data_IF_465308327269
#
_entry.id   IF_465308327269
#
_cell.length_a   1.000
_cell.length_b   1.000
_cell.length_c   1.000
_cell.angle_alpha   90.00
_cell.angle_beta   90.00
_cell.angle_gamma   90.00
#
_symmetry.space_group_name_H-M   'P 1'
#
loop_
_entity.id
_entity.type
_entity.pdbx_description
1 polymer ?
#
# COMPACT_ATOMS: atom_id res chain seq x y z
N UNK A 1 5.00 -15.22 18.67
CA UNK A 1 5.22 -15.56 16.91
C UNK A 1 4.36 -13.68 16.72
N UNK A 2 5.19 -13.68 15.53
CA UNK A 2 4.76 -12.08 15.44
C UNK A 2 3.87 -12.80 14.24
N UNK A 3 2.36 -12.35 14.51
CA UNK A 3 1.12 -12.62 13.29
C UNK A 3 1.54 -11.39 12.18
N UNK A 4 1.25 -12.46 10.68
CA UNK A 4 1.46 -11.58 9.74
C UNK A 4 0.38 -10.68 9.75
N UNK A 5 0.31 -8.97 8.69
CA UNK A 5 -0.57 -8.53 9.13
C UNK A 5 -0.69 -7.93 7.39
N UNK A 6 -1.77 -7.48 7.38
CA UNK A 6 -2.10 -7.06 5.47
C UNK A 6 -0.82 -5.36 5.30
N UNK A 7 -0.62 -5.13 6.00
CA UNK A 7 0.16 -4.28 6.03
C UNK A 7 -0.25 -3.16 7.20
N UNK A 8 0.50 -2.30 7.49
CA UNK A 8 0.39 -0.66 7.77
C UNK A 8 0.57 0.21 6.75
N UNK A 9 0.27 1.70 6.81
CA UNK A 9 0.41 3.37 7.36
C UNK A 9 0.71 3.87 7.99
N UNK A 10 1.80 5.03 7.63
CA UNK A 10 1.50 6.37 8.92
C UNK A 10 0.14 7.06 9.18
N UNK A 11 0.09 7.42 10.33
CA UNK A 11 -1.13 8.14 10.45
C UNK A 11 -1.21 9.59 9.58
N UNK A 12 0.16 10.05 9.18
CA UNK A 12 0.19 11.18 8.09
C UNK A 12 -1.14 10.77 7.04
N UNK A 13 -1.18 9.67 6.84
CA UNK A 13 -2.59 9.14 5.62
C UNK A 13 -3.80 9.94 6.32
N UNK A 14 -3.60 10.05 7.42
CA UNK A 14 -5.32 10.46 8.15
C UNK A 14 -5.82 12.20 7.72
N UNK A 15 -4.26 12.80 7.67
CA UNK A 15 -4.44 14.09 7.60
C UNK A 15 -4.64 14.32 6.50
N UNK A 16 -4.82 13.96 5.02
CA UNK A 16 -5.32 14.01 3.44
C UNK A 16 -6.28 13.47 3.73
N UNK A 17 -7.21 12.59 4.36
CA UNK A 17 -8.68 12.54 4.66
C UNK A 17 -9.03 13.51 5.24
N UNK A 18 -8.58 14.19 6.48
CA UNK A 18 -9.14 14.98 7.15
C UNK A 18 -9.50 16.55 6.29
N UNK A 19 -8.10 16.52 5.79
CA UNK A 19 -8.26 18.07 4.64
C UNK A 19 -9.20 17.86 4.05
N UNK A 20 -9.32 16.63 2.96
CA UNK A 20 -10.71 16.63 2.05
C UNK A 20 -12.24 16.37 2.33
N UNK A 21 -12.31 16.08 3.79
CA UNK A 21 -13.95 15.87 4.45
C UNK A 21 -13.98 17.79 5.00
N UNK A 22 -12.82 17.98 4.95
CA UNK A 22 -12.80 19.93 5.89
C UNK A 22 -12.71 20.84 4.24
N UNK A 23 -12.40 20.32 3.36
CA UNK A 23 -12.60 20.80 1.87
C UNK A 23 -14.07 21.06 1.45
N UNK A 24 -14.93 20.03 2.22
CA UNK A 24 -16.87 20.03 1.66
C UNK A 24 -17.43 20.37 3.19
N UNK A 25 -16.44 21.18 4.18
CA UNK A 25 -17.66 21.63 4.87
C UNK A 25 -18.20 20.75 6.22
N UNK A 26 -17.42 19.07 6.26
CA UNK A 26 -17.36 18.45 6.93
C UNK A 26 -16.24 18.48 8.23
N UNK A 27 -16.78 17.88 9.71
CA UNK A 27 -15.88 17.86 10.30
C UNK A 27 -15.35 16.52 10.82
N UNK A 28 -14.43 16.47 10.36
CA UNK A 28 -13.72 14.75 10.75
C UNK A 28 -13.18 14.16 11.87
N UNK A 29 -13.60 15.38 13.12
CA UNK A 29 -13.83 14.86 14.27
C UNK A 29 -13.90 13.53 14.88
N UNK A 30 -15.46 13.45 14.84
CA UNK A 30 -16.44 12.36 15.58
C UNK A 30 -15.87 11.04 14.26
N UNK A 31 -15.54 10.83 13.24
CA UNK A 31 -15.36 10.10 12.53
C UNK A 31 -13.75 9.67 12.93
N UNK A 32 -12.96 10.40 13.05
CA UNK A 32 -11.45 9.94 13.78
C UNK A 32 -11.94 9.22 14.95
N UNK A 33 -12.44 9.77 16.21
CA UNK A 33 -12.55 9.49 17.31
C UNK A 33 -13.33 7.98 17.48
N UNK A 34 -14.55 7.73 16.21
CA UNK A 34 -14.80 6.73 16.55
C UNK A 34 -13.69 5.29 16.15
N UNK A 35 -12.36 5.87 15.38
CA UNK A 35 -11.62 5.24 14.76
C UNK A 35 -10.19 5.18 15.76
N UNK A 36 -10.46 5.90 17.32
CA UNK A 36 -9.50 5.67 18.28
C UNK A 36 -7.75 6.85 17.10
N UNK A 37 -8.35 7.40 16.82
CA UNK A 37 -7.46 8.63 16.05
C UNK A 37 -7.73 10.19 16.43
N UNK A 38 -7.51 10.10 17.97
CA UNK A 38 -7.38 11.32 18.75
C UNK A 38 -6.02 11.90 18.20
N UNK A 39 -6.09 13.24 18.63
CA UNK A 39 -4.70 14.40 18.49
C UNK A 39 -3.53 13.51 19.06
N UNK A 40 -3.56 12.96 20.04
CA UNK A 40 -2.37 12.41 20.89
C UNK A 40 -2.22 11.25 19.85
N UNK A 41 -2.76 10.55 19.45
CA UNK A 41 -2.28 9.41 18.43
C UNK A 41 -1.79 10.13 17.25
N UNK A 42 -2.46 11.09 16.34
CA UNK A 42 -2.06 11.30 15.49
C UNK A 42 -0.68 12.36 15.52
N UNK A 43 -0.54 12.83 16.73
CA UNK A 43 0.82 13.14 17.18
C UNK A 43 1.89 12.27 17.31
N UNK A 44 1.69 11.28 17.48
CA UNK A 44 3.06 10.20 17.49
C UNK A 44 3.72 9.86 16.56
N UNK A 45 5.00 10.20 16.08
CA UNK A 45 5.93 10.24 15.53
C UNK A 45 5.98 8.68 15.02
N UNK A 46 5.90 7.43 15.29
CA UNK A 46 5.81 6.56 15.13
C UNK A 46 4.57 5.21 15.00
N UNK A 47 3.07 6.50 14.98
CA UNK A 47 1.93 5.60 15.10
C UNK A 47 1.97 5.13 13.76
N UNK A 48 1.28 4.09 13.50
CA UNK A 48 0.68 3.33 12.75
C UNK A 48 -0.97 2.83 12.75
N UNK A 49 -1.65 2.38 11.14
CA UNK A 49 -2.85 2.22 11.22
C UNK A 49 -3.06 1.04 10.40
N UNK A 50 -3.17 0.23 10.33
CA UNK A 50 -3.33 -0.83 9.70
C UNK A 50 -4.05 -0.79 8.63
N UNK A 51 -3.58 -1.35 7.18
CA UNK A 51 -4.15 -1.14 5.87
C UNK A 51 -5.89 -1.58 6.13
N UNK A 52 -6.44 -2.39 6.24
CA UNK A 52 -7.64 -2.43 6.43
C UNK A 52 -8.65 -1.96 7.47
N UNK A 53 -7.72 -1.14 8.33
CA UNK A 53 -9.00 0.02 9.14
C UNK A 53 -8.39 1.40 8.62
N UNK A 54 -7.16 1.57 7.80
CA UNK A 54 -7.81 2.43 6.77
C UNK A 54 -8.19 2.66 6.05
N UNK A 55 -8.86 1.77 5.37
CA UNK A 55 -9.70 1.38 3.91
C UNK A 55 -11.13 1.23 4.88
N UNK A 56 -11.71 0.57 6.21
CA UNK A 56 -12.82 1.26 6.47
C UNK A 56 -13.20 2.60 7.27
N UNK A 57 -11.97 3.23 7.20
CA UNK A 57 -12.01 4.70 7.84
C UNK A 57 -12.42 5.83 6.40
N UNK A 58 -11.71 5.33 5.71
CA UNK A 58 -11.91 5.99 4.15
C UNK A 58 -13.17 5.78 3.59
N UNK A 59 -13.75 4.31 3.92
CA UNK A 59 -15.36 4.03 3.32
C UNK A 59 -16.12 4.73 4.17
N UNK A 60 -15.65 4.75 5.48
CA UNK A 60 -16.78 5.89 6.11
C UNK A 60 -16.43 7.02 5.75
N UNK A 61 -15.23 8.03 5.41
CA UNK A 61 -15.46 9.09 5.04
C UNK A 61 -16.20 9.39 3.60
N UNK A 62 -16.12 8.16 2.73
CA UNK A 62 -16.67 8.32 1.72
C UNK A 62 -18.16 8.55 1.59
N UNK A 63 -18.65 7.62 2.58
CA UNK A 63 -20.22 7.70 3.00
C UNK A 63 -20.76 9.12 3.63
N UNK A 64 -20.16 9.71 4.59
CA UNK A 64 -19.94 10.53 5.35
C UNK A 64 -20.00 11.81 4.28
N UNK A 65 -19.47 12.00 3.16
CA UNK A 65 -19.03 12.74 2.13
C UNK A 65 -19.72 13.09 0.98
N UNK A 66 -20.72 11.82 0.93
CA UNK A 66 -21.60 11.08 0.18
C UNK A 66 -21.21 11.53 -1.72
N UNK A 67 -19.47 11.25 -1.42
CA UNK A 67 -18.75 11.41 -2.79
C UNK A 67 -17.71 10.42 -2.91
N UNK A 68 -18.24 9.77 -3.87
CA UNK A 68 -17.33 8.42 -4.26
C UNK A 68 -16.01 8.61 -4.75
N UNK A 69 -15.81 9.78 -5.53
CA UNK A 69 -13.95 10.25 -5.50
C UNK A 69 -13.37 11.14 -4.61
N UNK A 70 -13.88 10.90 -3.05
CA UNK A 70 -13.14 11.39 -2.07
C UNK A 70 -11.49 11.28 -2.24
N UNK A 71 -11.21 10.19 -2.54
CA UNK A 71 -9.93 9.33 -3.01
C UNK A 71 -9.04 10.31 -3.57
N UNK A 72 -9.46 11.16 -4.59
CA UNK A 72 -8.76 11.63 -5.45
C UNK A 72 -8.49 12.97 -4.70
N UNK A 73 -9.18 13.62 -4.14
CA UNK A 73 -9.53 14.96 -3.36
C UNK A 73 -8.30 14.74 -2.26
N UNK A 74 -8.46 13.29 -1.33
CA UNK A 74 -7.19 12.86 -0.98
C UNK A 74 -6.09 13.23 -0.81
N UNK A 75 -5.91 12.67 -2.39
CA UNK A 75 -4.45 12.33 -3.11
C UNK A 75 -3.76 13.91 -3.38
N UNK A 76 -4.69 14.68 -3.94
CA UNK A 76 -4.60 16.11 -4.36
C UNK A 76 -4.28 16.91 -3.40
N UNK A 77 -4.74 17.07 -1.91
CA UNK A 77 -4.57 17.67 -0.95
C UNK A 77 -3.59 17.28 0.07
N UNK A 78 -2.41 15.84 -0.13
CA UNK A 78 -1.74 15.03 0.09
C UNK A 78 -0.16 15.94 -0.09
N UNK A 79 0.79 16.19 1.15
CA UNK A 79 1.18 17.45 1.62
C UNK A 79 2.99 16.05 1.73
N UNK A 80 3.63 16.66 0.91
CA UNK A 80 5.68 15.55 1.80
C UNK A 80 5.32 15.12 3.15
N UNK A 81 4.98 16.18 4.23
CA UNK A 81 4.81 16.42 5.43
C UNK A 81 3.86 14.72 6.12
N UNK A 82 3.10 14.64 5.26
CA UNK A 82 2.14 13.51 5.31
C UNK A 82 2.38 11.95 5.14
N UNK A 83 3.62 12.30 4.54
CA UNK A 83 4.33 11.09 3.92
C UNK A 83 5.68 10.54 5.18
N UNK A 84 5.79 11.55 5.70
CA UNK A 84 6.94 11.60 6.85
C UNK A 84 8.18 12.18 6.26
N UNK A 85 9.50 11.32 6.69
CA UNK A 85 10.84 11.55 6.20
C UNK A 85 11.02 11.27 4.63
N UNK A 86 10.09 10.09 4.18
CA UNK A 86 10.12 10.48 2.72
C UNK A 86 9.69 11.35 1.95
N UNK A 87 8.33 11.74 2.38
CA UNK A 87 8.25 12.91 1.69
C UNK A 87 8.88 14.44 1.71
N UNK A 88 9.27 14.91 2.95
CA UNK A 88 10.38 15.61 3.24
C UNK A 88 11.64 15.31 2.25
N UNK A 89 12.19 14.60 1.86
CA UNK A 89 13.32 13.71 1.41
C UNK A 89 13.09 14.36 -0.03
N UNK A 90 11.76 13.85 -0.25
CA UNK A 90 11.42 14.29 -1.66
C UNK A 90 11.66 15.78 -2.05
N UNK A 91 10.50 15.99 -1.39
CA UNK A 91 10.60 17.68 -1.51
C UNK A 91 12.44 18.33 -1.42
N UNK A 92 13.17 17.64 -1.31
CA UNK A 92 14.56 18.50 -1.70
C UNK A 92 15.62 17.61 -2.88
N UNK A 93 14.55 16.99 -3.56
CA UNK A 93 14.76 16.37 -4.39
C UNK A 93 15.63 17.25 -5.73
N UNK A 94 16.54 17.35 -6.57
CA UNK A 94 17.01 17.68 -7.43
C UNK A 94 16.25 18.09 -8.56
N UNK A 95 15.38 17.12 -9.21
CA UNK A 95 14.41 16.91 -10.48
C UNK A 95 13.17 15.94 -9.87
N UNK A 96 11.77 16.15 -10.73
CA UNK A 96 11.08 15.28 -10.25
C UNK A 96 11.26 13.90 -10.64
N UNK A 97 12.38 12.78 -11.06
CA UNK A 97 12.64 11.91 -11.56
C UNK A 97 13.37 11.50 -10.07
N UNK A 98 14.20 11.91 -9.52
CA UNK A 98 14.60 11.73 -8.17
C UNK A 98 13.44 12.06 -6.99
N UNK A 99 13.09 12.78 -7.31
CA UNK A 99 11.73 12.76 -6.25
C UNK A 99 10.62 11.60 -6.18
N UNK A 100 10.74 11.52 -7.71
CA UNK A 100 9.44 9.78 -7.68
C UNK A 100 10.29 8.77 -7.46
N UNK A 101 11.30 8.87 -7.56
CA UNK A 101 12.09 7.48 -6.90
C UNK A 101 12.61 7.25 -5.42
N UNK A 102 12.45 8.63 -5.05
CA UNK A 102 12.72 8.63 -3.28
C UNK A 102 11.69 8.06 -2.59
N UNK A 103 10.58 8.74 -3.41
CA UNK A 103 9.30 8.80 -2.78
C UNK A 103 8.72 6.82 -2.96
N UNK A 104 9.20 6.27 -4.02
CA UNK A 104 8.52 4.95 -4.33
C UNK A 104 9.49 3.82 -3.45
N UNK A 105 11.00 4.57 -3.32
CA UNK A 105 12.43 3.81 -2.46
C UNK A 105 12.03 3.52 -1.05
N UNK A 106 11.30 4.57 -0.48
CA UNK A 106 11.64 4.50 0.58
C UNK A 106 10.10 4.58 1.35
N UNK A 107 9.14 4.24 0.20
CA UNK A 107 7.68 3.71 0.50
C UNK A 107 7.36 2.76 1.88
N UNK A 108 8.80 1.63 2.15
CA UNK A 108 8.22 0.96 3.65
C UNK A 108 8.34 2.01 4.94
N UNK A 109 9.15 2.96 4.70
CA UNK A 109 9.28 3.97 5.88
C UNK A 109 7.79 4.67 6.46
N UNK A 110 6.89 4.86 5.30
CA UNK A 110 5.61 5.39 5.54
C UNK A 110 4.52 4.83 5.63
N UNK A 111 4.39 3.29 4.49
CA UNK A 111 3.39 2.37 4.26
C UNK A 111 3.99 1.26 4.21
N UNK A 112 3.55 -0.13 3.95
CA UNK A 112 4.05 -1.70 4.45
C UNK A 112 3.25 -2.20 3.99
N UNK A 113 3.04 -2.87 2.54
CA UNK A 113 1.76 -3.16 2.19
C UNK A 113 3.09 -5.05 1.92
N UNK A 114 2.22 -6.16 2.90
CA UNK A 114 2.91 -7.59 2.60
C UNK A 114 2.46 -8.33 1.41
N UNK A 115 1.95 -7.51 0.47
CA UNK A 115 0.77 -8.26 -0.52
C UNK A 115 1.95 -7.11 -1.83
N UNK A 116 2.66 -6.71 -1.62
CA UNK A 116 3.36 -5.66 -2.72
C UNK A 116 4.31 -4.78 -2.60
N UNK A 117 4.57 -4.09 -3.39
CA UNK A 117 5.14 -2.52 -3.25
C UNK A 117 5.16 -1.96 -4.68
N UNK A 118 5.32 -0.27 -4.50
CA UNK A 118 6.00 0.32 -5.62
C UNK A 118 7.01 0.20 -6.21
N UNK A 119 6.99 0.81 -7.25
CA UNK A 119 8.06 0.38 -8.52
C UNK A 119 8.17 1.77 -9.35
N UNK A 120 9.66 2.01 -9.49
CA UNK A 120 9.60 3.81 -10.14
C UNK A 120 10.53 2.52 -11.81
N UNK A 121 10.07 1.96 -13.25
CA UNK A 121 10.24 1.29 -14.02
C UNK A 121 10.90 2.64 -15.22
N UNK A 122 11.87 2.92 -15.29
CA UNK A 122 12.29 4.53 -16.28
C UNK A 122 12.75 3.37 -17.92
N UNK A 123 12.42 3.56 -18.82
CA UNK A 123 12.86 3.75 -20.25
C UNK A 123 13.65 4.19 -21.28
N UNK A 124 13.24 4.54 -22.18
CA UNK A 124 14.25 4.96 -22.97
C UNK A 124 13.07 6.54 -23.72
N UNK A 125 12.07 6.17 -23.05
CA UNK A 125 10.95 7.12 -23.29
C UNK A 125 10.14 8.35 -22.34
N UNK A 126 10.27 7.50 -20.87
CA UNK A 126 10.17 8.25 -19.29
C UNK A 126 10.17 6.95 -18.92
N UNK A 127 8.77 7.46 -17.46
CA UNK A 127 8.62 6.24 -16.70
C UNK A 127 7.39 6.00 -16.17
N UNK A 128 7.13 4.43 -15.62
CA UNK A 128 6.17 4.01 -15.40
C UNK A 128 6.24 4.34 -13.51
N UNK A 129 5.54 4.69 -13.09
CA UNK A 129 5.35 4.65 -11.49
C UNK A 129 3.89 3.99 -11.00
N UNK A 130 4.90 2.30 -10.42
CA UNK A 130 3.31 1.96 -10.41
C UNK A 130 2.96 1.54 -9.01
N UNK A 131 2.00 1.55 -8.45
CA UNK A 131 1.56 1.19 -7.22
C UNK A 131 0.87 -0.40 -7.16
N UNK A 132 0.83 -0.69 -6.49
CA UNK A 132 0.23 -1.99 -5.92
C UNK A 132 -0.47 -2.00 -4.65
N UNK A 133 -1.76 -2.00 -5.28
CA UNK A 133 -2.84 -2.45 -4.07
C UNK A 133 -3.15 -3.70 -4.19
N UNK A 134 -4.05 -4.01 -3.13
CA UNK A 134 -4.99 -5.11 -2.45
C UNK A 134 -5.96 -5.51 -3.33
N UNK A 135 -5.96 -6.31 -4.39
CA UNK A 135 -7.15 -6.84 -5.27
C UNK A 135 -8.26 -7.77 -4.38
N UNK A 136 -8.89 -8.09 -4.88
CA UNK A 136 -10.02 -7.85 -5.58
C UNK A 136 -10.46 -6.11 -5.16
N UNK A 137 -10.88 -5.35 -5.81
CA UNK A 137 -11.58 -4.67 -5.83
C UNK A 137 -12.67 -4.16 -5.19
N UNK A 138 -13.33 -3.12 -4.10
CA UNK A 138 -14.47 -3.11 -3.91
C UNK A 138 -14.67 -1.78 -2.83
N UNK A 139 -15.77 -1.47 -2.32
CA UNK A 139 -16.34 0.27 -2.14
C UNK A 139 -15.11 0.24 -0.88
N UNK A 140 -14.30 -0.66 -0.60
CA UNK A 140 -13.60 -0.37 0.73
C UNK A 140 -11.98 -0.08 0.72
N UNK A 141 -11.51 -0.30 -1.20
CA UNK A 141 -10.06 -0.08 -1.73
C UNK A 141 -9.81 0.59 -2.97
N UNK A 142 -10.84 0.64 -3.77
CA UNK A 142 -10.45 1.70 -4.92
C UNK A 142 -10.54 3.32 -4.47
N UNK A 143 -10.60 3.83 -3.34
CA UNK A 143 -9.96 5.14 -2.99
C UNK A 143 -8.90 4.80 -2.54
N UNK A 144 -7.79 4.04 -2.03
CA UNK A 144 -6.40 4.18 -2.04
C UNK A 144 -5.83 3.96 -3.07
N UNK A 145 -6.16 3.32 -4.21
CA UNK A 145 -5.49 4.03 -5.80
C UNK A 145 -5.73 5.31 -5.94
N UNK A 146 -6.72 5.46 -5.67
CA UNK A 146 -7.13 7.15 -5.87
C UNK A 146 -6.37 8.11 -5.34
N UNK A 147 -6.23 7.71 -4.14
CA UNK A 147 -5.28 8.94 -3.49
C UNK A 147 -3.87 8.45 -3.43
N UNK A 148 -3.38 7.84 -4.00
CA UNK A 148 -1.96 7.26 -3.97
C UNK A 148 -1.42 7.62 -5.40
N UNK A 149 -2.20 7.37 -6.51
CA UNK A 149 -1.92 7.68 -7.62
C UNK A 149 -1.87 9.61 -7.74
N UNK A 150 -3.08 10.01 -7.48
CA UNK A 150 -3.54 11.56 -6.96
C UNK A 150 -1.93 12.29 -6.47
N UNK A 151 -1.71 11.83 -5.27
CA UNK A 151 -0.75 12.59 -4.12
C UNK A 151 0.77 12.18 -4.85
N UNK A 152 0.96 11.10 -5.48
CA UNK A 152 2.43 11.15 -6.81
C UNK A 152 2.31 12.17 -7.25
N UNK A 153 0.98 12.94 -8.18
CA UNK A 153 0.83 13.95 -9.13
C UNK A 153 0.78 15.20 -8.21
N UNK A 154 0.57 15.06 -7.69
CA UNK A 154 0.63 16.74 -6.68
C UNK A 154 1.85 16.74 -5.57
N UNK A 155 2.38 15.69 -5.30
CA UNK A 155 3.68 16.26 -4.81
C UNK A 155 4.68 16.44 -5.53
N UNK A 156 4.79 15.45 -6.81
CA UNK A 156 5.83 16.16 -7.66
C UNK A 156 5.61 17.63 -8.94
N UNK A 157 4.07 18.00 -9.08
CA UNK A 157 3.66 19.27 -8.94
C UNK A 157 3.84 20.20 -8.36
N UNK A 158 3.72 19.78 -6.76
CA UNK A 158 4.82 21.13 -5.88
C UNK A 158 6.08 21.23 -5.47
N UNK A 159 6.94 19.63 -5.86
CA UNK A 159 8.58 19.95 -5.66
C UNK A 159 9.15 20.64 -6.96
N UNK A 160 7.93 20.91 -8.70
CA UNK A 160 8.33 21.37 -9.53
C UNK A 160 8.14 22.36 -9.75
N UNK A 161 7.07 23.33 -8.31
CA UNK A 161 6.63 24.09 -8.37
C UNK A 161 5.97 24.79 -9.90
N UNK A 162 5.42 23.85 -10.20
CA UNK A 162 4.32 23.59 -11.69
C UNK A 162 3.75 21.97 -12.09
N UNK A 163 2.68 22.62 -12.88
CA UNK A 163 2.37 21.01 -12.81
C UNK A 163 2.35 20.02 -14.07
N UNK A 164 3.28 18.31 -13.06
CA UNK A 164 3.76 17.77 -13.47
C UNK A 164 2.13 16.78 -13.98
N UNK A 165 2.17 16.52 -15.16
CA UNK A 165 1.06 15.91 -15.86
C UNK A 165 1.51 14.50 -16.20
N UNK A 166 0.83 13.27 -16.42
CA UNK A 166 1.09 12.24 -16.76
C UNK A 166 0.52 12.21 -18.36
N UNK A 167 1.39 11.37 -18.92
CA UNK A 167 0.74 11.15 -20.54
C UNK A 167 -0.04 10.05 -20.70
N UNK A 168 -0.34 8.91 -19.83
CA UNK A 168 -1.20 7.74 -19.00
C UNK A 168 -1.32 7.74 -18.07
N UNK A 169 -2.70 7.14 -17.75
CA UNK A 169 -2.96 6.65 -16.26
C UNK A 169 -3.91 5.62 -16.61
N UNK A 170 -3.34 4.28 -15.38
CA UNK A 170 -4.07 2.48 -15.69
C UNK A 170 -4.43 2.41 -14.55
N UNK A 171 -5.52 2.11 -14.69
CA UNK A 171 -6.60 1.57 -13.12
C UNK A 171 -6.80 0.44 -13.49
N UNK A 172 -6.86 -0.94 -12.34
CA UNK A 172 -7.03 -1.88 -12.51
C UNK A 172 -8.35 -2.26 -12.21
N UNK A 173 -9.24 -1.67 -11.77
CA UNK A 173 -10.58 -1.54 -11.66
C UNK A 173 -11.10 -1.15 -12.50
N UNK A 174 -13.02 -1.62 -12.98
CA UNK A 174 -13.87 -1.23 -13.79
C UNK A 174 -13.99 0.33 -13.56
N UNK A 175 -14.70 0.91 -14.81
CA UNK A 175 -14.53 2.21 -15.05
C UNK A 175 -15.68 2.66 -14.45
N UNK A 176 -15.82 3.72 -13.19
CA UNK A 176 -16.57 4.03 -12.22
C UNK A 176 -17.36 5.30 -12.83
N UNK A 177 -19.03 5.27 -12.33
CA UNK A 177 -19.37 6.32 -12.77
C UNK A 177 -19.20 7.59 -12.92
N UNK A 178 -17.77 8.21 -12.09
CA UNK A 178 -17.02 9.30 -11.62
C UNK A 178 -15.93 9.28 -12.66
N UNK A 179 -15.51 8.84 -13.94
CA UNK A 179 -14.46 8.64 -14.83
C UNK A 179 -13.82 9.99 -14.84
N UNK A 180 -15.29 10.82 -15.26
CA UNK A 180 -14.43 11.87 -15.80
C UNK A 180 -13.74 13.17 -14.88
N UNK A 181 -13.96 12.81 -13.47
CA UNK A 181 -12.99 13.56 -12.70
C UNK A 181 -11.69 13.29 -12.97
N UNK A 182 -11.72 11.90 -12.69
CA UNK A 182 -9.56 11.63 -13.39
C UNK A 182 -9.26 12.06 -14.06
N UNK A 183 -9.51 12.11 -15.21
CA UNK A 183 -9.25 13.14 -16.48
C UNK A 183 -9.42 14.49 -15.86
N UNK A 184 -10.16 14.91 -15.57
CA UNK A 184 -9.79 16.40 -15.13
C UNK A 184 -8.68 16.69 -13.83
N UNK A 185 -8.49 15.24 -12.90
CA UNK A 185 -7.00 15.58 -12.13
C UNK A 185 -6.02 15.54 -12.92
N UNK A 186 -5.95 14.31 -13.36
CA UNK A 186 -4.50 14.34 -14.12
C UNK A 186 -4.47 14.67 -15.44
N UNK A 187 -5.29 15.38 -16.40
CA UNK A 187 -4.97 15.98 -17.79
C UNK A 187 -4.93 15.12 -18.47
N UNK A 188 -4.40 13.89 -18.42
CA UNK A 188 -4.38 12.81 -19.19
C UNK A 188 -5.67 11.55 -19.26
N UNK A 189 -5.50 10.98 -20.81
CA UNK A 189 -6.47 10.29 -20.48
C UNK A 189 -6.38 8.66 -19.54
N UNK A 190 -7.32 8.18 -19.14
CA UNK A 190 -7.27 7.04 -18.14
C UNK A 190 -7.75 5.81 -18.72
N UNK A 191 -7.21 4.66 -18.44
CA UNK A 191 -7.41 3.48 -18.63
C UNK A 191 -8.02 2.65 -17.76
N UNK A 192 -9.23 2.19 -17.85
CA UNK A 192 -9.66 1.74 -16.64
C UNK A 192 -9.61 0.17 -17.22
N UNK A 193 -9.93 -0.58 -15.96
CA UNK A 193 -9.50 -2.54 -16.00
C UNK A 193 -8.03 -2.77 -17.10
N UNK A 194 -7.46 -2.00 -16.66
CA UNK A 194 -5.81 -2.35 -17.16
C UNK A 194 -5.26 -3.70 -16.10
N UNK A 195 -4.01 -3.57 -16.22
CA UNK A 195 -3.32 -5.04 -16.05
C UNK A 195 -2.36 -4.61 -14.43
N UNK A 196 -2.76 -3.18 -14.18
CA UNK A 196 -1.75 -2.59 -12.78
C UNK A 196 -2.25 -1.16 -12.40
N UNK A 197 -2.19 -0.75 -11.38
CA UNK A 197 -2.57 0.67 -10.98
C UNK A 197 -0.91 1.39 -11.45
N UNK A 198 -1.08 2.13 -12.27
CA UNK A 198 0.23 3.43 -13.00
C UNK A 198 0.21 4.34 -13.30
N UNK A 199 1.09 5.40 -13.38
CA UNK A 199 0.93 6.46 -14.25
C UNK A 199 2.12 6.53 -14.88
N UNK A 200 2.50 6.93 -16.07
CA UNK A 200 3.14 7.09 -17.22
C UNK A 200 3.48 9.06 -16.92
N UNK A 201 5.34 8.93 -16.61
CA UNK A 201 5.82 10.58 -16.78
C UNK A 201 6.85 10.72 -17.82
N UNK A 202 6.52 11.56 -18.90
CA UNK A 202 7.55 11.12 -19.91
C UNK A 202 9.19 11.52 -19.62
N UNK A 203 9.91 12.06 -20.16
CA UNK A 203 10.97 12.77 -19.78
C UNK A 203 11.21 13.63 -19.56
N UNK A 204 9.94 14.83 -19.84
CA UNK A 204 10.02 16.02 -20.14
C UNK A 204 9.76 16.47 -18.80
N UNK A 205 8.64 15.94 -18.22
CA UNK A 205 8.33 15.67 -16.91
C UNK A 205 9.20 15.22 -15.78
N UNK A 206 9.69 14.36 -16.30
CA UNK A 206 10.83 13.68 -15.41
C UNK A 206 12.39 14.38 -15.19
N UNK A 207 12.55 15.74 -16.38
CA UNK A 207 13.71 16.39 -15.85
C UNK A 207 13.47 17.78 -15.43
N UNK A 208 11.87 17.96 -14.60
CA UNK A 208 12.07 19.29 -14.35
C UNK A 208 12.31 19.42 -12.69
N UNK A 209 12.75 20.58 -13.00
CA UNK A 209 13.72 20.94 -11.89
C UNK A 209 12.97 21.06 -10.72
N UNK A 210 13.37 21.16 -10.08
CA UNK A 210 13.14 21.74 -8.02
C UNK A 210 13.85 22.96 -7.70
N UNK A 211 13.06 23.68 -7.73
CA UNK A 211 13.33 25.55 -7.63
C UNK A 211 14.17 25.09 -6.16
N UNK A 212 13.46 24.94 -5.14
CA UNK A 212 14.19 24.59 -3.90
C UNK A 212 14.96 23.95 -3.31
N UNK A 213 15.67 22.92 -4.55
CA UNK A 213 16.73 21.97 -4.01
C UNK A 213 17.78 22.30 -3.36
N UNK A 214 17.96 21.92 -2.07
CA UNK A 214 18.99 21.98 -1.51
C UNK A 214 19.88 20.80 -1.44
N UNK A 215 21.04 21.02 -1.92
CA UNK A 215 22.06 20.03 -2.15
C UNK A 215 22.23 18.80 -0.77
N UNK A 216 23.12 20.00 0.24
CA UNK A 216 23.25 19.42 1.35
C UNK A 216 22.24 18.50 2.34
N UNK A 217 20.84 19.58 2.29
CA UNK A 217 20.02 18.83 2.96
C UNK A 217 19.26 17.40 2.11
N UNK A 218 19.27 17.44 0.75
CA UNK A 218 18.87 16.51 0.04
C UNK A 218 19.72 15.02 0.67
N UNK A 219 21.24 15.18 0.85
CA UNK A 219 22.27 13.92 0.55
C UNK A 219 22.09 13.76 2.06
N UNK A 220 21.55 14.52 3.40
CA UNK A 220 21.65 14.43 5.07
C UNK A 220 20.47 13.94 5.17
N UNK A 221 18.92 13.93 4.51
CA UNK A 221 17.67 13.60 4.09
C UNK A 221 17.81 11.99 3.86
N UNK A 222 18.65 11.63 2.64
CA UNK A 222 19.20 10.27 1.51
C UNK A 222 19.48 9.68 2.85
N UNK A 223 20.77 9.92 3.62
CA UNK A 223 21.60 9.35 4.40
C UNK A 223 20.21 8.70 5.43
N UNK A 224 19.60 9.86 6.08
CA UNK A 224 18.57 9.13 7.05
C UNK A 224 17.96 8.51 6.92
N UNK A 225 17.05 8.32 5.37
CA UNK A 225 16.38 7.48 4.66
C UNK A 225 16.62 6.02 4.73
N UNK A 226 17.93 6.21 4.45
CA UNK A 226 18.31 4.42 4.09
C UNK A 226 19.46 4.06 5.14
N UNK A 227 19.65 4.56 6.47
CA UNK A 227 19.87 4.65 7.75
C UNK A 227 18.41 3.57 8.39
N UNK A 228 17.37 4.23 8.54
CA UNK A 228 15.54 3.99 8.81
C UNK A 228 15.41 2.59 8.00
N UNK A 229 15.43 2.59 7.14
CA UNK A 229 15.13 1.56 5.78
C UNK A 229 16.21 0.21 6.28
N UNK A 230 17.23 0.77 6.58
CA UNK A 230 18.64 -0.46 6.92
C UNK A 230 18.26 -1.06 8.34
N UNK A 231 17.62 -0.54 9.59
CA UNK A 231 17.24 -0.53 10.61
C UNK A 231 15.78 -1.76 10.88
N UNK A 232 15.43 -1.21 10.08
CA UNK A 232 14.04 -1.59 9.15
C UNK A 232 14.27 -3.43 9.12
N UNK A 233 15.03 -3.31 7.94
CA UNK A 233 15.71 -4.40 7.15
C UNK A 233 16.12 -5.30 8.48
N UNK A 234 17.37 -5.14 8.62
CA UNK A 234 18.51 -5.73 9.42
C UNK A 234 17.52 -6.67 10.70
N UNK A 235 16.74 -6.05 10.97
CA UNK A 235 16.10 -7.12 12.24
C UNK A 235 14.94 -7.69 11.46
N UNK A 236 14.93 -8.02 10.65
CA UNK A 236 14.12 -9.21 9.99
C UNK A 236 14.88 -10.53 9.63
N UNK A 237 14.59 -11.57 10.86
CA UNK A 237 14.71 -12.88 10.38
C UNK A 237 14.57 -13.25 9.09
N UNK A 238 14.93 -14.29 8.04
CA UNK A 238 14.97 -14.58 6.69
C UNK A 238 13.58 -15.40 6.97
N UNK A 239 12.86 -15.94 7.86
CA UNK A 239 11.51 -16.10 8.05
C UNK A 239 10.43 -15.09 7.67
N UNK A 240 10.69 -13.93 8.26
CA UNK A 240 9.76 -12.60 7.88
C UNK A 240 10.26 -11.86 6.12
N UNK A 241 11.61 -12.34 5.95
CA UNK A 241 11.68 -11.96 4.26
C UNK A 241 11.25 -12.57 3.28
N UNK A 242 10.88 -14.27 3.77
CA UNK A 242 10.02 -14.84 3.25
C UNK A 242 8.67 -14.76 2.85
N UNK A 243 8.10 -14.57 4.46
CA UNK A 243 7.11 -14.10 4.30
C UNK A 243 6.00 -13.02 3.97
N UNK A 244 6.90 -12.00 3.63
CA UNK A 244 6.98 -10.98 2.71
C UNK A 244 6.96 -11.01 1.13
N UNK A 245 7.75 -12.08 0.58
CA UNK A 245 8.01 -12.24 -0.92
C UNK A 245 6.80 -13.35 -0.93
N UNK A 246 5.95 -14.02 -0.36
CA UNK A 246 5.02 -14.92 -0.65
C UNK A 246 3.91 -14.44 -0.41
N UNK A 247 3.54 -13.14 -0.06
CA UNK A 247 2.38 -12.23 0.17
C UNK A 247 1.89 -11.58 -1.42
N UNK A 248 3.10 -11.63 -2.13
CA UNK A 248 2.78 -10.68 -3.56
C UNK A 248 2.48 -11.82 -4.60
N UNK A 249 3.08 -12.77 -4.35
CA UNK A 249 3.38 -14.23 -5.12
C UNK A 249 1.90 -15.08 -5.24
N UNK A 250 1.21 -14.95 -3.82
CA UNK A 250 -0.30 -15.99 -3.76
C UNK A 250 -1.39 -15.06 -4.67
N UNK A 251 -1.28 -15.35 -6.17
CA UNK A 251 -1.90 -15.28 -6.78
C UNK A 251 -2.80 -16.39 -7.83
N UNK A 252 -3.85 -17.12 -6.85
CA UNK A 252 -4.38 -18.27 -7.62
C UNK A 252 -3.37 -19.59 -7.38
N UNK A 253 -2.41 -19.62 -7.45
CA UNK A 253 -1.05 -20.83 -7.36
C UNK A 253 -0.43 -20.68 -6.04
N UNK A 254 0.04 -22.08 -5.94
CA UNK A 254 1.27 -21.51 -5.25
C UNK A 254 2.85 -21.38 -5.68
N UNK A 255 3.65 -20.30 -4.94
CA UNK A 255 4.75 -19.56 -5.66
C UNK A 255 5.71 -20.97 -5.12
N UNK A 256 6.69 -21.52 -5.93
CA UNK A 256 7.81 -22.41 -5.66
C UNK A 256 8.80 -21.90 -4.88
N UNK A 257 9.55 -22.76 -4.32
CA UNK A 257 10.85 -22.32 -3.72
C UNK A 257 12.21 -21.87 -4.57
N UNK A 258 11.90 -21.98 -5.69
CA UNK A 258 13.30 -21.34 -6.51
C UNK A 258 12.66 -20.01 -6.46
N UNK A 259 11.43 -19.54 -7.31
CA UNK A 259 10.71 -18.21 -7.41
C UNK A 259 11.52 -17.47 -6.31
N UNK A 260 11.46 -17.66 -5.25
CA UNK A 260 11.83 -17.29 -3.76
C UNK A 260 13.56 -17.22 -3.34
N UNK A 261 14.19 -18.14 -3.75
CA UNK A 261 15.37 -18.03 -3.55
C UNK A 261 15.78 -17.27 -4.94
N UNK A 262 15.56 -16.65 -5.92
CA UNK A 262 16.16 -15.89 -6.96
C UNK A 262 15.68 -14.75 -5.85
N UNK A 263 14.47 -14.08 -5.72
CA UNK A 263 14.47 -13.29 -5.49
C UNK A 263 15.41 -12.62 -3.95
N UNK A 264 15.28 -13.85 -3.07
CA UNK A 264 16.45 -13.80 -2.17
C UNK A 264 17.57 -13.66 -2.54
N UNK A 265 18.22 -13.65 -3.89
CA UNK A 265 19.66 -13.68 -4.07
C UNK A 265 20.56 -14.76 -3.59
N UNK A 266 19.93 -16.28 -3.24
CA UNK A 266 20.52 -17.21 -2.99
C UNK A 266 20.29 -18.56 -3.49
N UNK A 267 21.20 -19.12 -3.31
CA UNK A 267 21.07 -21.24 -4.46
C UNK A 267 19.71 -21.28 -3.57
N UNK A 268 19.02 -22.22 -3.83
CA UNK A 268 17.94 -23.00 -2.79
C UNK A 268 18.44 -23.81 -2.08
N UNK A 269 19.52 -24.41 -2.14
CA UNK A 269 20.23 -25.40 -1.07
C UNK A 269 20.25 -24.27 0.13
N UNK A 270 21.14 -23.22 -0.12
CA UNK A 270 21.49 -21.95 0.85
C UNK A 270 20.24 -21.97 1.20
N UNK A 271 19.19 -21.63 0.99
CA UNK A 271 17.72 -21.22 1.73
C UNK A 271 17.51 -22.14 1.75
N UNK A 272 17.51 -23.59 1.52
CA UNK A 272 16.77 -24.71 2.50
C UNK A 272 17.43 -25.16 3.93
N UNK A 273 18.95 -25.11 3.96
CA UNK A 273 19.82 -25.01 4.70
C UNK A 273 19.68 -23.73 6.30
N UNK A 274 19.66 -22.62 5.33
CA UNK A 274 19.03 -21.51 6.71
C UNK A 274 18.18 -21.63 6.66
N UNK A 275 17.11 -21.87 6.25
CA UNK A 275 15.72 -22.35 7.41
C UNK A 275 15.55 -23.36 7.86
N UNK A 276 16.26 -24.45 7.58
CA UNK A 276 16.08 -25.86 8.40
C UNK A 276 17.33 -24.71 10.10
N UNK A 277 18.44 -24.30 9.63
CA UNK A 277 19.21 -23.81 11.08
C UNK A 277 18.56 -22.67 12.26
N UNK A 278 17.14 -21.82 11.26
CA UNK A 278 16.43 -21.57 11.91
C UNK A 278 15.07 -22.34 12.61
N UNK A 279 14.92 -23.86 12.22
CA UNK A 279 13.84 -24.56 12.66
C UNK A 279 12.48 -24.70 12.07
N UNK A 280 12.58 -24.36 10.97
CA UNK A 280 11.99 -24.16 10.05
C UNK A 280 11.80 -24.48 8.37
N UNK A 281 10.86 -24.62 8.02
CA UNK A 281 11.24 -24.81 6.40
C UNK A 281 9.97 -24.25 5.38
N UNK A 282 10.37 -24.03 4.00
CA UNK A 282 9.11 -23.48 2.70
C UNK A 282 7.78 -23.83 3.40
N UNK A 283 7.92 -24.75 3.51
CA UNK A 283 5.74 -25.26 3.68
C UNK A 283 5.83 -24.75 4.96
N UNK A 284 6.06 -24.90 5.73
CA UNK A 284 5.54 -24.08 7.42
C UNK A 284 5.60 -22.70 7.03
N UNK A 285 6.68 -22.17 6.22
CA UNK A 285 6.61 -20.07 6.30
C UNK A 285 5.28 -20.21 5.12
N UNK A 286 4.82 -20.92 3.95
CA UNK A 286 3.70 -20.56 3.44
C UNK A 286 2.74 -20.82 4.23
N UNK A 287 2.69 -22.37 4.90
CA UNK A 287 1.57 -22.42 5.64
C UNK A 287 0.99 -21.14 6.83
N UNK A 288 2.25 -20.70 7.21
CA UNK A 288 1.70 -19.80 8.41
C UNK A 288 1.52 -18.11 7.63
N UNK A 289 2.13 -18.09 6.28
CA UNK A 289 1.64 -17.23 5.75
C UNK A 289 0.20 -17.17 5.15
N UNK A 290 -0.33 -17.97 4.95
CA UNK A 290 -1.72 -18.14 4.21
C UNK A 290 -2.48 -18.45 5.17
N UNK A 291 -2.21 -19.30 6.49
CA UNK A 291 -3.20 -18.78 7.67
C UNK A 291 -3.56 -17.11 8.15
N UNK A 292 -2.10 -16.98 8.25
CA UNK A 292 -2.09 -15.37 9.43
C UNK A 292 -2.94 -14.18 8.60
N UNK A 293 -2.47 -14.40 6.58
CA UNK A 293 -3.21 -13.50 5.54
C UNK A 293 -4.90 -13.36 5.87
N UNK A 294 -5.70 -15.37 5.82
CA UNK A 294 -6.32 -15.68 6.04
C UNK A 294 -7.20 -15.49 7.32
N UNK A 295 -6.61 -14.93 7.96
CA UNK A 295 -7.61 -14.40 9.37
C UNK A 295 -7.70 -12.75 9.48
N UNK A 296 -6.70 -12.45 8.56
CA UNK A 296 -6.37 -10.79 8.79
C UNK A 296 -7.51 -10.61 7.52
N UNK A 297 -7.99 -11.23 6.08
CA UNK A 297 -9.10 -11.15 5.12
C UNK A 297 -10.36 -11.29 6.01
N UNK A 298 -10.28 -12.26 6.63
CA UNK A 298 -11.75 -12.11 6.71
C UNK A 298 -12.42 -11.69 8.21
N UNK A 299 -11.02 -11.27 8.93
CA UNK A 299 -11.52 -10.04 10.14
C UNK A 299 -11.55 -9.18 9.37
N UNK A 300 -10.49 -8.28 8.72
CA UNK A 300 -10.27 -6.66 8.24
C UNK A 300 -11.29 -6.24 6.74
N UNK A 301 -11.62 -7.24 6.79
CA UNK A 301 -12.57 -7.26 4.99
C UNK A 301 -13.76 -8.10 4.56
N UNK A 302 -14.57 -7.15 3.64
CA UNK A 302 -15.48 -7.67 3.48
C UNK A 302 -15.54 -8.68 1.80
N UNK A 303 -14.33 -9.12 2.00
CA UNK A 303 -14.04 -9.89 0.31
C UNK A 303 -14.58 -11.38 0.88
N UNK A 304 -15.31 -11.61 -0.18
CA UNK A 304 -15.81 -13.24 -0.02
C UNK A 304 -14.42 -14.03 -0.07
N UNK A 305 -15.43 -15.06 0.17
CA UNK A 305 -14.29 -16.52 0.62
C UNK A 305 -13.49 -16.90 -0.83
N UNK A 306 -14.38 -17.12 -1.14
CA UNK A 306 -13.56 -17.45 -3.04
C UNK A 306 -12.86 -16.23 -3.47
N UNK A 307 -12.97 -15.22 -3.24
CA UNK A 307 -11.84 -14.24 -3.26
C UNK A 307 -10.43 -14.65 -2.43
N UNK A 308 -10.89 -14.86 -1.12
CA UNK A 308 -9.53 -14.51 0.16
C UNK A 308 -9.18 -16.34 -0.54
N UNK A 309 -9.64 -17.25 -1.00
CA UNK A 309 -8.87 -18.70 -1.72
C UNK A 309 -8.14 -18.06 -2.87
N UNK A 310 -9.04 -17.74 -3.76
CA UNK A 310 -7.41 -17.06 -4.60
C UNK A 310 -6.71 -16.34 -4.49
N UNK A 311 -6.69 -15.32 -3.43
CA UNK A 311 -5.31 -14.33 -2.78
C UNK A 311 -4.52 -15.00 -2.57
N UNK A 312 -5.30 -16.47 -1.38
CA UNK A 312 -4.17 -17.31 -0.73
C UNK A 312 -3.40 -18.20 -1.87
N UNK A 313 -3.57 -18.55 -3.08
CA UNK A 313 -2.92 -19.32 -4.22
C UNK A 313 -3.63 -21.15 -3.52
N UNK A 314 -5.09 -20.86 -3.38
CA UNK A 314 -5.70 -21.93 -3.23
C UNK A 314 -6.38 -22.12 -4.54
N UNK A 315 -6.34 -23.48 -5.07
CA UNK A 315 -7.10 -23.85 -5.84
C UNK A 315 -8.93 -24.02 -5.91
N UNK A 316 -9.55 -23.62 -5.05
CA UNK A 316 -10.89 -23.41 -4.88
C UNK A 316 -11.06 -23.18 -3.42
N UNK A 317 -12.34 -22.76 -3.08
CA UNK A 317 -13.33 -22.40 -1.83
C UNK A 317 -12.83 -23.12 -1.17
N UNK A 318 -13.57 -24.76 -1.24
CA UNK A 318 -13.50 -25.70 -0.63
C UNK A 318 -12.25 -25.88 0.09
N UNK A 319 -11.04 -25.76 -0.98
CA UNK A 319 -9.71 -26.24 -0.65
C UNK A 319 -9.35 -25.33 0.77
N UNK A 320 -9.32 -24.00 0.63
CA UNK A 320 -9.70 -22.99 1.65
C UNK A 320 -10.05 -22.97 2.71
N UNK A 321 -11.65 -23.40 2.78
CA UNK A 321 -12.05 -23.34 3.88
C UNK A 321 -11.88 -25.10 4.60
N UNK A 322 -11.35 -26.30 4.06
CA UNK A 322 -11.10 -27.32 4.71
C UNK A 322 -9.50 -26.71 5.64
N UNK A 323 -8.44 -26.39 4.81
CA UNK A 323 -7.51 -25.53 5.32
C UNK A 323 -7.66 -24.56 7.06
N UNK A 324 -8.51 -23.44 6.33
CA UNK A 324 -9.38 -22.71 7.71
C UNK A 324 -9.56 -22.91 8.85
N UNK A 325 -10.32 -24.03 8.33
CA UNK A 325 -10.67 -24.88 9.68
C UNK A 325 -10.08 -25.91 10.42
N UNK A 326 -9.36 -26.17 9.59
CA UNK A 326 -8.01 -27.34 10.18
C UNK A 326 -7.09 -26.28 10.99
N UNK A 327 -6.72 -25.00 10.87
CA UNK A 327 -5.83 -24.20 11.14
C UNK A 327 -6.61 -23.65 12.47
N UNK A 328 -7.75 -22.54 12.25
CA UNK A 328 -8.25 -22.03 13.74
C UNK A 328 -9.60 -22.75 14.01
N UNK A 329 -10.02 -24.22 13.49
CA UNK A 329 -11.16 -24.64 14.62
C UNK A 329 -12.26 -24.32 14.43
N UNK A 330 -12.68 -23.06 13.68
CA UNK A 330 -13.86 -22.77 13.24
C UNK A 330 -14.14 -22.53 11.54
N UNK A 331 -14.89 -22.35 10.55
CA UNK A 331 -15.14 -22.21 9.35
C UNK A 331 -14.85 -20.39 9.18
N UNK A 332 -14.66 -19.92 8.15
CA UNK A 332 -14.56 -18.85 7.80
C UNK A 332 -15.50 -17.90 8.36
N UNK A 333 -17.17 -18.35 7.83
CA UNK A 333 -17.56 -17.84 8.20
C UNK A 333 -18.69 -17.41 9.74
N UNK A 334 -17.74 -18.78 10.57
CA UNK A 334 -18.11 -18.37 11.90
C UNK A 334 -16.76 -17.62 12.84
N UNK A 335 -15.71 -17.92 12.05
CA UNK A 335 -14.88 -17.00 12.68
C UNK A 335 -15.39 -15.22 12.15
N UNK A 336 -15.47 -15.19 10.92
CA UNK A 336 -16.38 -13.90 10.44
C UNK A 336 -16.99 -13.43 11.49
N UNK A 337 -17.82 -13.97 12.00
CA UNK A 337 -19.33 -13.61 12.64
C UNK A 337 -18.72 -13.36 13.61
N UNK A 338 -17.76 -14.02 14.79
CA UNK A 338 -17.31 -13.75 15.81
C UNK A 338 -16.35 -12.98 16.13
N UNK A 339 -16.01 -12.30 15.18
CA UNK A 339 -14.90 -11.37 15.25
C UNK A 339 -15.79 -10.15 15.09
N UNK A 340 -17.10 -9.64 14.10
CA UNK A 340 -17.77 -9.03 14.47
C UNK A 340 -18.61 -8.18 15.50
N UNK A 341 -18.76 -9.49 16.46
CA UNK A 341 -19.23 -9.64 17.64
C UNK A 341 -18.31 -8.55 18.42
N UNK A 342 -17.26 -8.93 18.62
CA UNK A 342 -16.27 -8.30 19.52
C UNK A 342 -15.85 -6.97 19.61
N UNK A 343 -15.93 -6.53 17.83
CA UNK A 343 -15.82 -5.29 17.07
C UNK A 343 -16.72 -4.25 17.58
N UNK A 344 -18.06 -4.70 18.21
CA UNK A 344 -19.32 -4.24 18.80
C UNK A 344 -19.73 -4.39 19.95
N UNK A 345 -18.88 -4.82 20.85
CA UNK A 345 -18.28 -4.40 22.50
C UNK A 345 -17.88 -3.86 22.83
#
# INVERSE_FOLDING_TARGET
MTRVRLGDLSVGFVHSLSAALREKQLDPQPLLEAYGLDAARLAEPRARLSIPRYMRLGHAAIQLAGDPALGLEMGRLQTPPHVGLAGVTAAQAPTVREAARALIRFEPLYASNYRGSSAFEEDATGAWLRFYSISPYNAYNRFVVDTVLASWISQLSAIAAQPVRPTLVRIEFDEPDHAPRYEALFGCPVEFSAAGNQLRLDKTMLALRNPEHCPGTWHHLLELCEAELEQRTRTRSLRERMTQLLGPLLKGHEPDLPQLAERLKLPVWTLRRKLAEEGTSYREILNDTRRDLAMAYIRDTESAFGEIAWLLGFSSAEAFQRAFKRWSGQTPGEYRRAQRRIEQS
#
